data_IF_711278757451
#
_entry.id   IF_711278757451
#
_cell.length_a   1.000
_cell.length_b   1.000
_cell.length_c   1.000
_cell.angle_alpha   90.00
_cell.angle_beta   90.00
_cell.angle_gamma   90.00
#
_symmetry.space_group_name_H-M   'P 1'
#
loop_
_entity.id
_entity.type
_entity.pdbx_description
1 polymer ?
#
# COMPACT_ATOMS: atom_id res chain seq x y z
N UNK A 1 0.85 -14.21 -37.58
CA UNK A 1 1.34 -14.86 -36.30
C UNK A 1 1.79 -14.28 -35.06
N UNK A 2 0.59 -14.02 -34.29
CA UNK A 2 1.14 -13.38 -32.75
C UNK A 2 1.16 -14.37 -32.09
N UNK A 3 2.64 -13.83 -31.07
CA UNK A 3 2.90 -14.57 -30.20
C UNK A 3 2.40 -14.30 -28.96
N UNK A 4 1.85 -15.21 -28.69
CA UNK A 4 1.05 -15.46 -27.14
C UNK A 4 2.02 -15.33 -25.94
N UNK A 5 2.08 -14.16 -25.27
CA UNK A 5 2.54 -14.42 -24.24
C UNK A 5 1.66 -14.78 -22.68
N UNK A 6 2.31 -15.69 -21.60
CA UNK A 6 1.46 -15.64 -20.85
C UNK A 6 1.36 -14.86 -19.33
N UNK A 7 0.33 -15.05 -18.96
CA UNK A 7 -0.19 -14.42 -17.25
C UNK A 7 0.22 -14.89 -16.51
N UNK A 8 1.26 -14.39 -15.94
CA UNK A 8 1.77 -14.73 -14.65
C UNK A 8 0.69 -14.36 -13.64
N UNK A 9 0.34 -15.72 -13.12
CA UNK A 9 -0.97 -15.38 -11.58
C UNK A 9 -0.12 -15.78 -10.50
N UNK A 10 0.16 -14.79 -9.19
CA UNK A 10 0.84 -15.05 -8.23
C UNK A 10 0.45 -15.95 -7.44
N UNK A 11 0.99 -17.01 -6.74
CA UNK A 11 0.87 -18.25 -5.72
C UNK A 11 0.02 -17.91 -4.70
N UNK A 12 -0.56 -18.63 -4.17
CA UNK A 12 -1.63 -18.65 -2.99
C UNK A 12 -0.51 -19.61 -1.95
N UNK A 13 -0.28 -19.37 -0.87
CA UNK A 13 0.20 -19.48 0.42
C UNK A 13 -0.14 -19.34 1.90
N UNK A 14 0.01 -19.92 2.45
CA UNK A 14 -1.00 -20.77 3.66
C UNK A 14 -1.47 -19.94 5.10
N UNK A 15 -2.73 -20.06 5.30
CA UNK A 15 -3.11 -19.09 6.44
C UNK A 15 -2.43 -19.93 7.83
N UNK A 16 -1.79 -19.70 8.82
CA UNK A 16 -1.03 -20.01 10.37
C UNK A 16 -2.22 -20.25 11.04
N UNK A 17 -2.23 -21.08 11.55
CA UNK A 17 -3.32 -22.01 12.88
C UNK A 17 -2.64 -20.75 13.62
N UNK A 18 -3.60 -20.20 15.04
CA UNK A 18 -3.60 -19.64 16.03
C UNK A 18 -4.32 -20.31 16.97
N UNK A 19 -4.23 -21.27 17.70
CA UNK A 19 -4.91 -22.20 18.51
C UNK A 19 -5.08 -21.19 19.75
N UNK A 20 -6.26 -20.77 20.47
CA UNK A 20 -6.43 -20.55 21.72
C UNK A 20 -7.84 -20.91 22.41
N UNK A 21 -8.06 -22.23 23.17
CA UNK A 21 -8.38 -22.30 24.14
C UNK A 21 -10.12 -22.00 24.76
N UNK A 22 -10.83 -23.18 24.56
CA UNK A 22 -12.03 -23.40 25.23
C UNK A 22 -11.90 -23.91 26.32
N UNK A 23 -12.61 -22.63 27.55
CA UNK A 23 -12.64 -23.77 28.79
C UNK A 23 -13.62 -23.13 29.91
N UNK A 24 -15.11 -23.64 29.89
CA UNK A 24 -15.92 -23.24 30.90
C UNK A 24 -16.88 -24.54 31.32
N UNK A 25 -16.43 -25.07 32.39
CA UNK A 25 -17.03 -25.58 33.25
C UNK A 25 -18.44 -26.49 32.97
N UNK A 26 -18.38 -27.78 33.53
CA UNK A 26 -19.45 -28.30 33.40
C UNK A 26 -19.74 -28.89 34.93
N UNK A 27 -20.35 -28.49 35.98
CA UNK A 27 -20.22 -28.90 37.62
C UNK A 27 -21.58 -29.66 37.55
N UNK A 28 -21.43 -31.12 37.66
CA UNK A 28 -22.26 -32.04 37.72
C UNK A 28 -22.82 -32.48 39.26
N UNK A 29 -23.52 -32.22 39.63
CA UNK A 29 -23.72 -32.78 41.30
C UNK A 29 -24.30 -33.84 41.11
N UNK A 30 -23.85 -35.15 41.60
CA UNK A 30 -24.29 -36.31 42.20
C UNK A 30 -24.81 -36.42 43.30
N UNK A 31 -25.92 -38.03 43.17
CA UNK A 31 -26.68 -37.90 44.52
C UNK A 31 -25.95 -38.54 45.06
N UNK A 32 -26.13 -38.30 46.57
CA UNK A 32 -25.62 -39.21 47.84
C UNK A 32 -26.27 -40.22 48.27
N UNK A 33 -26.27 -41.67 48.32
CA UNK A 33 -26.57 -42.96 48.51
C UNK A 33 -26.55 -43.21 50.39
N UNK A 34 -28.34 -43.29 50.54
CA UNK A 34 -28.34 -44.14 51.95
C UNK A 34 -28.90 -45.11 51.99
N UNK A 35 -28.42 -46.35 52.32
CA UNK A 35 -28.95 -47.63 52.36
C UNK A 35 -29.84 -47.83 53.25
N UNK A 36 -30.45 -48.14 53.27
CA UNK A 36 -31.07 -49.39 54.33
C UNK A 36 -31.89 -49.99 54.45
N UNK A 37 -31.71 -51.25 54.19
CA UNK A 37 -32.22 -52.99 53.94
C UNK A 37 -33.17 -53.28 55.75
N UNK A 38 -34.01 -53.54 55.58
CA UNK A 38 -34.17 -54.90 56.25
C UNK A 38 -35.77 -55.33 56.00
N UNK A 39 -35.83 -56.56 55.55
CA UNK A 39 -36.66 -57.80 55.38
C UNK A 39 -38.06 -58.01 55.76
N UNK A 40 -38.55 -58.93 55.00
CA UNK A 40 -40.67 -58.78 54.86
C UNK A 40 -40.94 -59.83 55.45
N UNK A 41 -42.15 -60.79 55.48
CA UNK A 41 -42.97 -60.55 54.26
C UNK A 41 -44.84 -60.48 55.20
N UNK A 42 -45.73 -60.12 53.82
CA UNK A 42 -46.63 -61.04 53.83
C UNK A 42 -47.55 -61.26 52.39
N UNK A 43 -48.96 -62.10 52.21
CA UNK A 43 -48.72 -62.78 50.41
C UNK A 43 -50.29 -62.52 50.09
N UNK A 44 -49.94 -62.05 48.77
CA UNK A 44 -51.09 -62.44 47.71
C UNK A 44 -52.55 -61.62 48.23
N UNK A 45 -53.24 -61.73 46.74
CA UNK A 45 -53.25 -61.78 45.66
C UNK A 45 -53.12 -61.26 43.97
N UNK A 46 -52.56 -61.32 43.33
CA UNK A 46 -52.69 -61.70 41.81
C UNK A 46 -54.08 -60.66 41.25
N UNK A 47 -53.66 -59.41 40.59
CA UNK A 47 -54.02 -59.17 39.36
C UNK A 47 -53.33 -59.35 38.52
N UNK A 48 -53.59 -60.20 36.99
CA UNK A 48 -54.08 -60.26 35.88
C UNK A 48 -53.36 -59.51 34.85
N UNK A 49 -52.01 -59.80 34.14
CA UNK A 49 -51.58 -59.39 33.28
C UNK A 49 -52.49 -58.76 32.27
N UNK A 50 -52.71 -57.10 32.65
CA UNK A 50 -52.46 -56.42 30.81
C UNK A 50 -51.47 -56.15 30.59
N UNK A 51 -51.27 -56.69 29.11
CA UNK A 51 -50.54 -56.42 27.98
C UNK A 51 -50.44 -54.60 28.07
N UNK A 52 -49.49 -54.22 28.38
CA UNK A 52 -49.32 -52.77 28.11
C UNK A 52 -48.84 -52.44 26.76
N UNK A 53 -49.98 -52.61 26.08
CA UNK A 53 -50.42 -51.89 24.65
C UNK A 53 -50.29 -50.71 24.69
N UNK A 54 -49.36 -49.48 24.38
CA UNK A 54 -49.88 -48.20 24.27
C UNK A 54 -50.83 -47.61 23.90
N UNK A 55 -52.06 -47.05 25.05
CA UNK A 55 -53.29 -46.83 24.20
C UNK A 55 -52.98 -45.88 23.02
N UNK A 56 -53.53 -45.50 22.23
CA UNK A 56 -53.47 -44.53 20.77
C UNK A 56 -53.65 -43.11 21.36
N UNK A 57 -53.80 -42.95 22.60
CA UNK A 57 -53.34 -41.28 23.49
C UNK A 57 -52.21 -41.58 23.81
N UNK A 58 -51.49 -42.34 24.24
CA UNK A 58 -50.07 -42.55 24.80
C UNK A 58 -48.81 -42.12 23.53
N UNK A 59 -49.06 -42.77 22.49
CA UNK A 59 -48.31 -42.34 21.24
C UNK A 59 -48.78 -41.87 20.83
N UNK A 60 -49.53 -40.58 20.85
CA UNK A 60 -50.01 -39.54 20.29
C UNK A 60 -49.33 -37.90 20.97
N UNK A 61 -49.25 -38.63 22.35
CA UNK A 61 -48.18 -37.95 23.39
C UNK A 61 -46.76 -37.91 23.29
N UNK A 62 -46.15 -39.22 23.12
CA UNK A 62 -45.13 -39.43 22.62
C UNK A 62 -44.58 -39.03 21.28
N UNK A 63 -45.37 -38.69 20.44
CA UNK A 63 -45.29 -37.19 19.41
C UNK A 63 -45.37 -36.51 19.40
N UNK A 64 -46.33 -35.98 20.19
CA UNK A 64 -46.19 -34.55 20.79
C UNK A 64 -44.99 -34.39 21.16
N UNK A 65 -44.39 -34.77 22.11
CA UNK A 65 -43.14 -34.51 23.16
C UNK A 65 -42.24 -34.53 22.30
N UNK A 66 -42.17 -35.31 20.97
CA UNK A 66 -41.17 -35.46 20.44
C UNK A 66 -40.72 -34.46 19.27
N UNK A 67 -42.13 -33.74 18.78
CA UNK A 67 -42.28 -32.43 18.21
C UNK A 67 -42.11 -31.46 19.22
N UNK A 68 -42.32 -31.35 20.61
CA UNK A 68 -42.21 -30.38 20.85
C UNK A 68 -40.51 -29.94 21.59
N UNK A 69 -39.79 -31.35 21.29
CA UNK A 69 -37.90 -31.38 21.40
C UNK A 69 -37.42 -30.57 20.16
N UNK A 70 -38.11 -31.39 19.23
CA UNK A 70 -37.60 -30.59 17.89
C UNK A 70 -37.81 -29.24 17.39
N UNK A 71 -39.14 -28.62 18.01
CA UNK A 71 -39.22 -26.95 18.05
C UNK A 71 -38.25 -26.48 18.79
N UNK A 72 -37.59 -27.15 20.34
CA UNK A 72 -36.84 -26.43 21.06
C UNK A 72 -35.51 -26.35 20.10
N UNK A 73 -35.13 -27.49 19.07
CA UNK A 73 -33.98 -27.88 19.00
C UNK A 73 -33.47 -26.47 17.55
N UNK A 74 -35.11 -26.34 16.86
CA UNK A 74 -35.23 -25.05 15.74
C UNK A 74 -34.52 -23.71 16.41
N UNK A 75 -35.39 -23.67 17.62
CA UNK A 75 -35.60 -22.42 18.19
C UNK A 75 -34.24 -21.85 18.78
N UNK A 76 -33.24 -23.22 19.39
CA UNK A 76 -31.80 -23.06 19.65
C UNK A 76 -31.10 -22.88 18.11
N UNK A 77 -31.07 -23.24 17.35
CA UNK A 77 -30.62 -22.86 15.81
C UNK A 77 -31.03 -21.99 15.07
N UNK A 78 -31.95 -21.50 15.61
CA UNK A 78 -32.26 -19.78 14.49
C UNK A 78 -31.78 -18.86 15.28
N UNK A 79 -31.77 -19.16 16.73
CA UNK A 79 -31.33 -18.02 17.73
C UNK A 79 -29.29 -17.99 17.78
N UNK A 80 -28.87 -19.57 17.49
CA UNK A 80 -27.60 -19.37 16.55
C UNK A 80 -27.09 -18.55 15.42
N UNK A 81 -27.87 -19.00 14.36
CA UNK A 81 -27.65 -18.22 13.11
C UNK A 81 -28.31 -16.65 13.49
N UNK A 82 -28.95 -16.27 13.83
CA UNK A 82 -29.00 -14.65 14.26
C UNK A 82 -28.43 -14.30 14.90
N UNK A 83 -27.56 -14.82 15.84
CA UNK A 83 -26.16 -14.06 16.51
C UNK A 83 -24.99 -14.26 15.73
N UNK A 84 -24.55 -15.03 14.45
CA UNK A 84 -23.72 -15.48 13.58
C UNK A 84 -24.06 -14.00 12.18
N UNK A 85 -25.68 -14.10 11.87
CA UNK A 85 -25.79 -13.13 10.80
C UNK A 85 -25.95 -11.52 11.60
N UNK A 86 -25.80 -11.44 12.81
CA UNK A 86 -25.68 -9.93 13.36
C UNK A 86 -23.92 -9.66 13.78
N UNK A 87 -23.34 -10.57 13.63
CA UNK A 87 -21.88 -10.57 13.89
C UNK A 87 -21.67 -10.66 12.24
N UNK A 88 -21.62 -11.14 11.12
CA UNK A 88 -21.42 -11.03 9.82
C UNK A 88 -21.75 -9.37 9.35
N UNK A 89 -23.09 -8.94 9.58
CA UNK A 89 -23.39 -7.24 9.59
C UNK A 89 -22.51 -6.07 10.04
N UNK A 90 -22.10 -6.66 11.45
CA UNK A 90 -21.05 -5.54 11.94
C UNK A 90 -19.67 -5.75 11.60
N UNK A 91 -19.14 -7.20 11.04
CA UNK A 91 -18.07 -7.15 9.87
C UNK A 91 -17.52 -6.52 9.04
N UNK A 92 -18.97 -6.53 7.82
CA UNK A 92 -19.04 -5.68 6.61
C UNK A 92 -19.27 -4.62 7.13
N UNK A 93 -19.74 -4.06 8.20
CA UNK A 93 -19.77 -2.35 8.52
C UNK A 93 -18.36 -1.93 8.96
N UNK A 94 -17.54 -2.68 9.60
CA UNK A 94 -16.07 -2.37 9.26
C UNK A 94 -16.06 -2.34 8.64
N UNK A 95 -15.71 -3.45 7.79
CA UNK A 95 -15.07 -3.41 6.04
C UNK A 95 -15.51 -2.30 5.39
N UNK A 96 -16.28 -2.06 5.01
CA UNK A 96 -16.81 -1.05 4.79
C UNK A 96 -16.24 0.35 5.24
N UNK A 97 -16.33 0.60 6.18
CA UNK A 97 -15.92 2.03 6.68
C UNK A 97 -14.17 1.52 6.37
N UNK A 98 -13.32 0.45 6.51
CA UNK A 98 -11.78 0.96 6.17
C UNK A 98 -12.05 0.96 4.48
N UNK A 99 -12.68 0.10 3.82
CA UNK A 99 -12.78 0.73 2.41
C UNK A 99 -12.58 2.00 2.04
N UNK A 100 -13.85 2.73 2.63
CA UNK A 100 -13.61 4.39 2.37
C UNK A 100 -12.56 5.19 3.10
N UNK A 101 -11.94 4.49 3.98
CA UNK A 101 -10.62 4.96 4.46
C UNK A 101 -9.35 4.90 3.27
N UNK A 102 -9.44 3.54 2.78
CA UNK A 102 -8.80 3.26 1.85
C UNK A 102 -8.74 4.14 0.86
N UNK A 103 -10.46 4.10 0.26
CA UNK A 103 -10.35 4.87 -1.29
C UNK A 103 -10.23 6.63 -1.02
N UNK A 104 -10.41 7.32 0.22
CA UNK A 104 -9.94 8.39 0.35
C UNK A 104 -8.35 8.44 0.33
N UNK A 105 -7.63 7.66 0.63
CA UNK A 105 -6.15 7.64 0.80
C UNK A 105 -5.44 7.56 -0.19
N UNK A 106 -6.40 6.77 -1.65
CA UNK A 106 -5.80 6.37 -2.96
C UNK A 106 -6.05 7.70 -3.47
N UNK A 107 -7.46 8.25 -3.49
CA UNK A 107 -7.50 9.62 -4.03
C UNK A 107 -6.46 10.67 -3.64
N UNK A 108 -6.51 10.96 -2.11
CA UNK A 108 -5.19 11.48 -1.63
C UNK A 108 -3.78 11.61 -2.29
N UNK A 109 -3.49 10.07 -2.58
CA UNK A 109 -1.96 9.74 -3.24
C UNK A 109 -2.11 10.12 -4.44
N UNK A 110 -3.36 9.71 -5.09
CA UNK A 110 -3.41 10.01 -6.79
C UNK A 110 -3.06 11.71 -6.82
N UNK A 111 -3.95 12.32 -6.73
CA UNK A 111 -3.81 14.08 -6.24
C UNK A 111 -2.25 14.21 -5.94
N UNK A 112 -1.87 13.90 -5.14
CA UNK A 112 -0.50 13.91 -4.56
C UNK A 112 0.47 13.78 -5.28
N UNK A 113 0.41 12.73 -6.64
CA UNK A 113 1.23 11.99 -7.40
C UNK A 113 0.97 12.97 -8.86
N UNK A 114 -0.23 13.73 -8.99
CA UNK A 114 -0.58 14.33 -10.05
C UNK A 114 0.51 16.05 -10.09
N UNK A 115 0.09 16.12 -8.76
CA UNK A 115 0.72 17.49 -8.17
C UNK A 115 2.43 17.42 -8.41
N UNK A 116 3.30 16.47 -8.10
CA UNK A 116 4.27 15.97 -8.17
C UNK A 116 5.18 16.03 -9.39
N UNK A 117 4.09 15.27 -10.76
CA UNK A 117 4.65 15.19 -11.92
C UNK A 117 4.03 16.61 -12.45
N UNK A 118 3.71 17.47 -12.14
CA UNK A 118 3.39 18.59 -12.80
C UNK A 118 4.64 20.07 -12.36
N UNK A 119 4.97 19.60 -10.84
CA UNK A 119 6.20 20.52 -10.41
C UNK A 119 7.45 19.84 -11.07
N UNK A 120 7.09 18.65 -11.43
CA UNK A 120 8.63 18.14 -11.91
C UNK A 120 8.57 18.80 -13.37
N UNK A 121 7.72 18.81 -14.36
CA UNK A 121 6.87 19.70 -15.53
C UNK A 121 7.63 21.18 -15.36
N UNK A 122 7.20 22.04 -14.48
CA UNK A 122 7.39 23.09 -14.15
C UNK A 122 9.34 23.56 -13.87
N UNK A 123 9.75 22.17 -13.02
CA UNK A 123 11.21 22.67 -12.73
C UNK A 123 12.21 22.74 -14.32
N UNK A 124 11.68 21.38 -15.04
CA UNK A 124 12.10 21.46 -16.38
C UNK A 124 12.17 22.37 -17.59
N UNK A 125 10.84 23.32 -17.62
CA UNK A 125 10.65 24.31 -18.05
C UNK A 125 11.42 25.91 -17.28
N UNK A 126 11.85 25.99 -16.35
CA UNK A 126 12.29 26.41 -15.55
C UNK A 126 14.01 26.82 -16.12
N UNK A 127 14.22 25.47 -15.91
CA UNK A 127 15.60 25.15 -15.91
C UNK A 127 15.93 25.13 -17.80
N UNK A 128 15.46 25.07 -18.60
CA UNK A 128 15.56 25.40 -20.04
C UNK A 128 15.50 26.97 -20.11
N UNK A 129 14.66 27.88 -19.30
CA UNK A 129 14.81 28.79 -19.99
C UNK A 129 15.68 29.55 -18.93
N UNK A 130 16.35 28.98 -17.83
CA UNK A 130 17.73 29.58 -17.24
C UNK A 130 19.04 29.65 -18.06
N UNK A 131 18.80 28.01 -18.85
CA UNK A 131 20.03 27.63 -19.87
C UNK A 131 19.79 28.32 -21.18
N UNK A 132 18.77 29.03 -21.41
CA UNK A 132 18.67 30.16 -22.73
C UNK A 132 18.84 31.19 -21.94
N UNK A 133 18.48 31.58 -21.14
CA UNK A 133 19.25 32.74 -20.12
C UNK A 133 20.36 33.08 -20.19
N UNK A 134 21.31 32.23 -19.86
CA UNK A 134 22.64 31.80 -19.40
C UNK A 134 23.34 32.01 -21.24
N UNK A 135 22.99 31.18 -22.26
CA UNK A 135 23.80 31.17 -23.00
C UNK A 135 23.14 32.49 -24.39
N UNK A 136 22.00 32.80 -24.01
CA UNK A 136 21.98 34.45 -24.67
C UNK A 136 22.93 35.51 -24.39
N UNK A 137 23.21 35.42 -22.74
CA UNK A 137 23.76 36.32 -21.67
C UNK A 137 25.29 36.26 -22.05
N UNK A 138 25.81 35.25 -22.77
CA UNK A 138 27.25 34.20 -23.34
C UNK A 138 27.26 35.12 -24.18
N UNK A 139 26.62 34.61 -25.66
CA UNK A 139 26.21 34.64 -26.97
C UNK A 139 27.15 35.07 -27.43
N UNK A 140 27.69 36.01 -27.18
CA UNK A 140 28.52 37.40 -27.25
C UNK A 140 30.28 37.34 -26.68
N UNK A 141 30.40 36.69 -25.83
CA UNK A 141 31.44 36.43 -25.29
C UNK A 141 32.43 35.08 -26.01
N UNK A 142 33.45 35.55 -26.61
CA UNK A 142 34.44 33.97 -26.89
C UNK A 142 35.65 33.89 -25.95
N UNK A 143 35.75 32.58 -25.68
CA UNK A 143 36.71 32.38 -25.03
C UNK A 143 38.68 31.65 -25.66
N UNK A 144 38.99 32.80 -25.36
CA UNK A 144 40.36 31.67 -26.26
C UNK A 144 41.50 31.10 -25.65
N UNK A 145 42.00 30.39 -25.76
CA UNK A 145 42.80 29.05 -24.91
C UNK A 145 44.32 29.55 -25.86
N UNK A 146 45.39 29.22 -25.25
CA UNK A 146 46.43 28.83 -25.40
C UNK A 146 47.17 30.11 -25.70
N UNK A 147 47.27 31.05 -25.60
CA UNK A 147 47.75 32.64 -25.79
C UNK A 147 48.61 32.57 -24.47
N UNK A 148 50.00 32.72 -24.17
CA UNK A 148 51.17 32.82 -23.86
C UNK A 148 50.88 33.97 -22.70
N UNK A 149 50.88 33.94 -21.42
CA UNK A 149 51.18 34.87 -20.64
C UNK A 149 52.16 36.05 -20.80
N UNK A 150 52.61 37.25 -20.50
CA UNK A 150 53.21 38.41 -20.70
C UNK A 150 53.27 38.92 -22.32
N UNK A 151 52.73 38.32 -23.31
CA UNK A 151 52.93 38.63 -24.90
C UNK A 151 51.75 40.01 -25.01
N UNK A 152 50.95 40.06 -24.14
CA UNK A 152 49.64 41.11 -24.60
C UNK A 152 50.35 42.62 -24.44
N UNK A 153 50.34 42.80 -23.24
CA UNK A 153 51.34 43.84 -22.92
C UNK A 153 50.54 44.39 -22.19
N UNK A 154 50.25 46.29 -22.13
CA UNK A 154 49.02 46.57 -20.98
C UNK A 154 47.46 46.71 -21.55
N UNK A 155 47.38 46.45 -22.95
CA UNK A 155 45.97 46.54 -22.97
C UNK A 155 45.74 45.51 -23.89
N UNK A 156 44.84 43.97 -23.59
CA UNK A 156 44.30 43.40 -24.39
C UNK A 156 43.62 43.50 -25.54
N UNK A 157 43.15 44.41 -25.65
CA UNK A 157 42.00 44.75 -26.87
C UNK A 157 43.12 45.03 -28.03
N UNK A 158 43.76 45.95 -27.63
CA UNK A 158 44.43 46.50 -28.68
C UNK A 158 45.79 45.28 -29.35
N UNK A 159 46.27 44.29 -28.26
CA UNK A 159 46.69 43.11 -28.79
C UNK A 159 45.91 41.54 -29.88
N UNK A 160 44.77 41.60 -29.21
CA UNK A 160 43.75 41.12 -30.28
C UNK A 160 43.47 41.62 -31.18
N UNK A 161 42.82 43.18 -31.84
CA UNK A 161 42.41 43.68 -32.91
C UNK A 161 43.78 43.25 -33.74
N UNK A 162 44.91 43.68 -33.10
CA UNK A 162 46.00 43.42 -34.57
C UNK A 162 46.48 41.77 -34.89
N UNK A 163 46.29 40.60 -33.79
CA UNK A 163 46.66 39.69 -33.89
C UNK A 163 45.46 38.74 -34.52
N UNK A 164 44.32 38.76 -34.03
CA UNK A 164 43.10 37.70 -34.87
C UNK A 164 42.53 37.96 -36.24
N UNK A 165 42.67 39.09 -37.02
CA UNK A 165 42.91 39.18 -38.45
C UNK A 165 44.23 38.47 -38.80
N UNK A 166 45.52 38.81 -38.28
CA UNK A 166 46.47 37.93 -39.05
C UNK A 166 46.58 36.12 -39.01
N UNK A 167 45.40 35.78 -37.74
CA UNK A 167 45.20 34.59 -37.42
C UNK A 167 44.62 33.84 -37.79
N UNK A 168 43.59 34.79 -38.63
CA UNK A 168 42.34 34.06 -39.01
C UNK A 168 42.17 34.15 -40.10
N UNK A 169 43.39 34.73 -41.03
CA UNK A 169 43.36 35.09 -42.42
C UNK A 169 41.74 35.95 -43.07
N UNK A 170 40.80 35.98 -41.95
CA UNK A 170 39.15 36.41 -42.31
C UNK A 170 39.68 38.08 -42.85
N UNK A 171 39.03 38.80 -43.60
CA UNK A 171 38.87 39.91 -44.05
C UNK A 171 37.32 40.23 -42.97
N UNK A 172 37.41 41.10 -42.20
CA UNK A 172 36.79 41.25 -41.33
C UNK A 172 35.78 43.01 -41.66
N UNK A 173 35.06 43.08 -41.83
CA UNK A 173 34.99 44.96 -42.08
C UNK A 173 33.26 44.94 -42.12
N UNK A 174 32.62 45.95 -40.54
CA UNK A 174 33.52 46.76 -39.93
C UNK A 174 34.97 46.25 -39.03
N UNK A 175 35.82 46.83 -38.66
CA UNK A 175 37.12 46.36 -37.82
C UNK A 175 35.97 45.13 -36.85
N UNK A 176 36.94 44.69 -36.25
CA UNK A 176 36.36 43.66 -34.96
C UNK A 176 36.56 44.93 -33.22
N UNK A 177 35.17 45.33 -33.27
CA UNK A 177 35.03 45.92 -31.64
C UNK A 177 34.67 45.47 -30.82
N UNK A 178 35.53 45.42 -29.28
CA UNK A 178 35.28 44.75 -28.45
C UNK A 178 35.07 45.49 -27.25
N UNK A 179 34.03 45.51 -26.39
CA UNK A 179 33.37 46.07 -25.59
C UNK A 179 33.73 45.13 -24.31
N UNK A 180 34.83 43.79 -23.75
CA UNK A 180 35.39 44.21 -23.09
C UNK A 180 36.61 43.11 -23.09
N UNK A 181 37.71 43.04 -22.97
CA UNK A 181 38.99 41.85 -23.36
C UNK A 181 39.70 41.37 -21.77
N UNK A 182 39.62 40.53 -21.15
CA UNK A 182 40.36 40.30 -19.95
C UNK A 182 40.47 38.99 -19.88
N UNK A 183 41.29 38.31 -18.96
CA UNK A 183 41.98 36.81 -18.87
C UNK A 183 41.03 36.44 -17.10
N UNK A 184 40.46 35.35 -17.87
CA UNK A 184 39.93 35.03 -16.71
C UNK A 184 40.88 34.12 -15.35
N UNK A 185 40.00 34.06 -14.18
CA UNK A 185 39.98 34.16 -12.93
C UNK A 185 42.16 34.34 -12.21
N UNK A 186 41.99 34.14 -11.10
CA UNK A 186 43.55 34.02 -10.65
C UNK A 186 44.46 33.68 -11.22
N UNK A 187 46.20 34.36 -11.40
CA UNK A 187 47.34 33.68 -12.43
C UNK A 187 48.29 33.11 -11.16
N UNK A 188 48.32 31.80 -11.85
CA UNK A 188 48.57 30.89 -10.81
C UNK A 188 50.21 30.68 -11.66
N UNK A 189 50.97 29.42 -11.09
CA UNK A 189 52.44 29.67 -11.69
C UNK A 189 52.13 27.89 -12.31
N UNK A 190 51.40 27.15 -11.78
CA UNK A 190 51.08 26.14 -11.99
C UNK A 190 50.40 25.41 -13.09
N UNK A 191 49.67 26.65 -13.74
CA UNK A 191 48.56 26.19 -14.40
C UNK A 191 49.40 26.70 -15.99
N UNK A 192 48.29 26.44 -17.24
CA UNK A 192 48.28 26.62 -18.38
C UNK A 192 47.72 28.19 -18.44
N UNK A 193 48.30 28.80 -19.70
CA UNK A 193 47.68 30.21 -19.74
C UNK A 193 46.47 30.23 -19.17
N UNK A 194 46.37 31.53 -19.03
CA UNK A 194 44.88 31.59 -18.50
C UNK A 194 43.52 32.05 -19.72
N UNK A 195 42.41 31.55 -19.95
CA UNK A 195 41.73 31.95 -21.53
C UNK A 195 41.21 33.60 -21.19
#
# INVERSE_FOLDING_TARGET
>A
MPGNKPNHKPASKPAQQLLFSEALHHKCLTPTTTNSHTSPPSTEPTTMSDKDHPTTIDRILQEITTVSRRIEGMDASITSLTLKTKSMRSDIASFQSRLTGLEQRMGSLEAQATMSRDRDQDLLHLRSKLTDMEDRSRRDNIRLHGIPESEEGSEMQTFLSSTLPKLTSLYIDPPLEFQRAHRIGPKRSDNPSRP
#
